data_IF_792127941722
#
_entry.id   IF_792127941722
#
_cell.length_a   1.000
_cell.length_b   1.000
_cell.length_c   1.000
_cell.angle_alpha   90.00
_cell.angle_beta   90.00
_cell.angle_gamma   90.00
#
_symmetry.space_group_name_H-M   'P 1'
#
loop_
_entity.id
_entity.type
_entity.pdbx_description
1 polymer ?
#
# COMPACT_ATOMS: atom_id res chain seq x y z
N UNK A 1 18.60 11.86 14.94
CA UNK A 1 17.01 11.58 15.15
C UNK A 1 16.76 10.07 15.95
N UNK A 2 17.23 9.18 15.54
CA UNK A 2 17.42 7.63 15.96
C UNK A 2 17.96 8.20 17.62
N UNK A 3 18.81 8.65 17.59
CA UNK A 3 18.89 8.19 20.06
C UNK A 3 18.32 9.61 20.56
N UNK A 4 17.32 10.52 19.67
CA UNK A 4 16.05 11.15 20.28
C UNK A 4 15.11 10.20 20.69
N UNK A 5 15.01 9.22 19.56
CA UNK A 5 13.68 8.20 19.83
C UNK A 5 13.83 6.83 20.79
N UNK A 6 15.37 6.73 20.67
CA UNK A 6 15.97 5.72 21.92
C UNK A 6 15.35 6.49 23.45
N UNK A 7 15.88 7.88 23.41
CA UNK A 7 15.76 8.43 24.87
C UNK A 7 14.07 8.44 24.96
N UNK A 8 13.80 8.81 23.86
CA UNK A 8 12.32 8.95 24.29
C UNK A 8 11.30 7.56 24.34
N UNK A 9 12.03 6.43 24.55
CA UNK A 9 11.50 5.26 24.86
C UNK A 9 10.94 4.35 24.03
N UNK A 10 11.03 4.94 22.38
CA UNK A 10 10.05 4.94 21.24
C UNK A 10 10.49 3.50 20.41
N UNK A 11 12.08 3.30 20.42
CA UNK A 11 12.86 2.37 20.02
C UNK A 11 14.26 1.75 20.69
N UNK A 12 14.26 0.58 20.51
CA UNK A 12 15.66 0.42 20.84
C UNK A 12 16.85 -0.23 19.81
N UNK A 13 17.70 -0.13 20.66
CA UNK A 13 19.02 -0.82 19.57
C UNK A 13 19.70 -2.15 19.98
N UNK A 14 19.53 -3.10 19.28
CA UNK A 14 20.63 -4.55 19.78
C UNK A 14 22.00 -4.16 19.98
N UNK A 15 22.59 -5.33 19.95
CA UNK A 15 24.28 -5.62 19.69
C UNK A 15 24.42 -5.58 18.64
N UNK A 16 23.86 -5.52 17.41
CA UNK A 16 23.94 -5.44 16.19
C UNK A 16 23.62 -4.65 15.40
N UNK A 17 23.52 -3.50 16.29
CA UNK A 17 22.52 -2.18 15.29
C UNK A 17 21.47 -2.24 14.99
N UNK A 18 20.69 -3.30 15.23
CA UNK A 18 19.08 -2.84 14.73
C UNK A 18 18.54 -2.53 15.45
N UNK A 19 17.20 -1.82 14.58
CA UNK A 19 16.28 -0.99 15.81
C UNK A 19 14.90 -1.29 15.64
N UNK A 20 15.13 -1.42 16.92
CA UNK A 20 13.28 -2.35 16.90
C UNK A 20 12.60 -1.74 18.02
N UNK A 21 11.15 -1.69 17.33
CA UNK A 21 10.20 -0.63 17.54
C UNK A 21 9.87 -1.23 19.68
N UNK A 22 9.95 -0.57 20.65
CA UNK A 22 9.34 -0.37 21.82
C UNK A 22 7.71 -0.66 21.74
N UNK A 23 6.95 -1.50 22.66
CA UNK A 23 5.77 -1.26 22.78
C UNK A 23 4.91 0.09 22.50
N UNK A 24 5.62 0.76 23.33
CA UNK A 24 4.75 2.41 23.16
C UNK A 24 5.57 3.46 21.32
N UNK A 25 6.60 2.71 21.18
CA UNK A 25 6.77 2.93 19.65
C UNK A 25 6.12 2.40 18.79
N UNK A 26 5.34 0.89 18.30
CA UNK A 26 4.64 0.18 17.71
C UNK A 26 3.85 0.57 17.79
N UNK A 27 2.93 0.95 19.39
CA UNK A 27 1.81 1.64 19.15
C UNK A 27 1.42 3.41 18.50
N UNK A 28 2.70 3.84 18.19
CA UNK A 28 2.76 5.19 18.20
C UNK A 28 2.69 4.96 16.38
N UNK A 29 3.38 3.96 15.89
CA UNK A 29 3.94 4.43 14.47
C UNK A 29 2.07 3.40 13.96
N UNK A 30 1.74 2.69 14.94
CA UNK A 30 0.57 2.27 14.29
C UNK A 30 -0.89 3.31 14.35
N UNK A 31 -0.81 4.47 15.00
CA UNK A 31 -1.73 5.67 14.66
C UNK A 31 -0.68 6.23 13.34
N UNK A 32 0.28 6.44 13.17
CA UNK A 32 0.60 7.33 11.96
C UNK A 32 0.04 6.58 10.36
N UNK A 33 0.90 5.16 10.83
CA UNK A 33 0.11 4.13 9.74
C UNK A 33 -1.35 4.35 9.66
N UNK A 34 -2.44 4.45 10.91
CA UNK A 34 -3.48 4.35 10.15
C UNK A 34 -3.97 5.90 9.71
N UNK A 35 -3.78 6.82 10.47
CA UNK A 35 -4.07 8.32 9.67
C UNK A 35 -3.71 8.38 8.54
N UNK A 36 -2.36 7.87 7.97
CA UNK A 36 -2.34 8.07 6.90
C UNK A 36 -3.07 7.57 6.01
N UNK A 37 -3.18 6.17 6.13
CA UNK A 37 -4.46 5.14 5.31
C UNK A 37 -6.00 5.72 5.21
N UNK A 38 -6.26 6.30 6.35
CA UNK A 38 -6.96 7.08 6.65
C UNK A 38 -7.76 8.09 6.02
N UNK A 39 -6.66 8.96 5.93
CA UNK A 39 -6.20 10.67 4.99
C UNK A 39 -6.45 9.75 3.50
N UNK A 40 -5.57 8.74 2.88
CA UNK A 40 -6.29 8.18 1.65
C UNK A 40 -7.22 7.62 1.06
N UNK A 41 -8.12 7.03 2.00
CA UNK A 41 -9.41 6.88 2.05
C UNK A 41 -10.24 7.67 1.89
N UNK A 42 -10.14 9.12 2.70
CA UNK A 42 -10.75 10.14 2.49
C UNK A 42 -10.66 11.06 1.45
N UNK A 43 -9.69 11.09 1.02
CA UNK A 43 -9.36 11.82 0.14
C UNK A 43 -9.85 10.88 -1.58
N UNK A 44 -10.26 9.52 -1.87
CA UNK A 44 -10.42 9.09 -2.58
C UNK A 44 -12.03 8.65 -2.44
N UNK A 45 -12.54 8.11 -1.47
CA UNK A 45 -13.85 8.16 -0.98
C UNK A 45 -14.77 9.39 -0.74
N UNK A 46 -14.44 10.12 -0.73
CA UNK A 46 -14.90 11.89 0.04
C UNK A 46 -14.91 13.04 -1.04
N UNK A 47 -13.32 12.83 -1.26
CA UNK A 47 -13.25 14.01 -2.33
C UNK A 47 -12.61 13.32 -3.80
N UNK A 48 -13.38 12.41 -4.08
CA UNK A 48 -12.89 12.07 -5.42
C UNK A 48 -11.57 12.25 -5.65
N UNK A 49 -10.66 12.02 -5.29
CA UNK A 49 -8.94 12.03 -5.67
C UNK A 49 -8.67 11.06 -6.29
N UNK A 50 -8.13 11.01 -7.24
CA UNK A 50 -7.64 9.89 -7.89
C UNK A 50 -6.60 9.50 -7.01
N UNK A 51 -6.38 7.79 -6.75
CA UNK A 51 -6.17 7.32 -6.41
C UNK A 51 -4.68 7.39 -6.43
N UNK A 52 -3.74 7.53 -7.19
CA UNK A 52 -2.70 7.85 -7.84
C UNK A 52 -2.01 8.52 -7.13
N UNK A 53 -2.76 9.87 -7.08
CA UNK A 53 -2.44 11.09 -5.87
C UNK A 53 -2.30 10.97 -4.71
N UNK A 54 -3.31 10.48 -4.03
CA UNK A 54 -3.44 11.01 -2.16
C UNK A 54 -2.23 10.34 -1.50
N UNK A 55 -1.34 9.69 -1.75
CA UNK A 55 -0.06 9.25 -1.03
C UNK A 55 0.26 10.52 -0.56
N UNK A 56 0.74 11.37 -1.47
CA UNK A 56 1.69 12.61 -0.73
C UNK A 56 1.05 13.61 0.10
N UNK A 57 -0.90 13.51 -0.31
CA UNK A 57 -1.35 14.59 0.54
C UNK A 57 -1.85 13.91 1.48
N UNK A 58 -1.79 12.51 1.97
CA UNK A 58 -2.16 11.73 2.94
C UNK A 58 -1.20 11.97 4.30
N UNK A 59 0.58 12.34 3.70
CA UNK A 59 1.55 12.48 4.06
C UNK A 59 1.75 13.78 4.89
N UNK A 60 0.79 14.34 4.29
CA UNK A 60 0.64 15.96 5.11
C UNK A 60 -0.36 16.14 5.87
N UNK A 61 -1.17 15.55 5.55
CA UNK A 61 -2.67 15.42 6.50
C UNK A 61 -2.20 14.49 7.95
N UNK A 62 -1.79 13.16 8.03
CA UNK A 62 -1.21 12.08 8.80
C UNK A 62 -1.09 13.08 10.24
N UNK A 63 0.18 13.77 10.20
CA UNK A 63 0.73 14.66 11.25
C UNK A 63 0.04 15.95 12.07
N UNK A 64 -0.94 16.23 11.03
CA UNK A 64 -1.95 16.88 11.54
C UNK A 64 -3.20 16.67 12.09
N UNK A 65 -3.75 15.49 11.80
CA UNK A 65 -4.54 14.61 11.72
C UNK A 65 -4.76 14.30 13.79
N UNK A 66 -5.79 15.15 14.69
CA UNK A 66 -6.46 14.43 15.92
C UNK A 66 -6.27 13.26 15.86
N UNK A 67 -6.35 13.12 17.20
CA UNK A 67 -7.14 11.60 17.44
C UNK A 67 -8.84 11.39 17.53
N UNK A 68 -9.53 12.65 17.84
CA UNK A 68 -10.66 12.98 17.85
C UNK A 68 -11.29 12.77 15.88
N UNK A 69 -10.42 13.53 15.08
CA UNK A 69 -10.59 13.71 14.13
C UNK A 69 -10.48 12.01 13.25
N UNK A 70 -9.11 11.24 13.76
CA UNK A 70 -8.95 9.72 13.35
C UNK A 70 -10.49 9.60 13.51
N UNK A 71 -11.07 8.99 14.85
CA UNK A 71 -11.93 8.52 15.11
C UNK A 71 -13.24 8.55 14.54
N UNK A 72 -13.55 9.96 13.92
CA UNK A 72 -14.66 10.97 13.62
C UNK A 72 -14.39 10.14 11.58
N UNK A 73 -13.12 10.24 11.16
CA UNK A 73 -13.22 9.92 9.81
C UNK A 73 -13.23 7.91 9.75
N UNK A 74 -12.64 7.55 10.87
CA UNK A 74 -12.99 6.18 10.24
C UNK A 74 -14.47 5.79 10.33
N UNK A 75 -15.12 6.15 11.58
CA UNK A 75 -16.96 5.81 11.26
C UNK A 75 -17.42 6.67 9.96
N UNK A 76 -17.22 7.83 9.40
CA UNK A 76 -17.56 8.10 8.41
C UNK A 76 -17.85 7.29 7.14
N UNK A 77 -16.16 6.61 6.71
CA UNK A 77 -15.49 5.68 5.89
C UNK A 77 -16.05 4.21 5.99
N UNK A 78 -16.53 4.16 7.47
CA UNK A 78 -17.70 2.49 7.46
C UNK A 78 -16.62 1.78 8.21
N UNK A 79 -15.12 2.44 8.73
CA UNK A 79 -14.52 1.15 9.69
C UNK A 79 -13.64 0.56 8.17
N UNK A 80 -12.65 1.06 7.20
CA UNK A 80 -12.33 0.64 6.57
C UNK A 80 -10.90 -0.33 6.77
N UNK A 81 -10.65 -1.39 6.10
CA UNK A 81 -10.16 -2.74 6.60
C UNK A 81 -8.44 -2.30 6.00
N UNK A 82 -8.81 -1.59 4.58
CA UNK A 82 -7.90 -1.05 3.59
C UNK A 82 -7.55 0.33 3.48
N UNK A 83 -6.51 0.79 2.93
CA UNK A 83 -6.42 2.07 2.17
C UNK A 83 -6.41 1.70 0.37
N UNK A 84 -6.56 2.84 -0.15
CA UNK A 84 -7.36 2.50 -1.52
C UNK A 84 -6.09 1.66 -2.23
N UNK A 85 -4.82 1.63 -1.89
CA UNK A 85 -3.79 1.18 -2.51
C UNK A 85 -3.87 -0.28 -2.26
N UNK A 86 -4.98 -0.81 -1.26
CA UNK A 86 -5.06 -2.60 -0.55
C UNK A 86 -4.26 -2.89 0.69
N UNK A 87 -3.13 -1.75 1.41
CA UNK A 87 -2.53 -1.70 2.42
C UNK A 87 -3.36 -1.70 3.76
N UNK A 88 -3.25 -3.05 4.38
CA UNK A 88 -4.52 -3.57 5.40
C UNK A 88 -4.33 -2.31 6.47
N UNK A 89 -4.88 -2.08 6.98
CA UNK A 89 -5.37 -1.12 8.38
C UNK A 89 -4.26 -1.91 9.43
N UNK A 90 -3.37 -0.52 10.27
CA UNK A 90 -2.81 -1.44 11.54
C UNK A 90 -3.64 -2.34 12.64
N UNK A 91 -3.19 -3.45 12.63
CA UNK A 91 -4.34 -4.44 13.35
C UNK A 91 -5.11 -5.34 12.66
N UNK A 92 -5.41 -4.94 11.10
CA UNK A 92 -6.01 -5.86 10.47
C UNK A 92 -4.78 -7.12 10.01
N UNK A 93 -5.54 -7.74 9.63
CA UNK A 93 -4.60 -9.30 9.69
C UNK A 93 -4.83 -9.41 8.10
N UNK A 94 -3.55 -9.02 7.17
CA UNK A 94 -3.72 -9.02 5.95
C UNK A 94 -4.18 -10.11 5.65
N UNK A 95 -4.78 -10.58 3.50
CA UNK A 95 -5.17 -11.89 3.29
C UNK A 95 -3.63 -12.35 2.66
N UNK A 96 -3.35 -13.66 2.87
CA UNK A 96 -2.09 -14.27 1.58
C UNK A 96 -1.99 -13.70 0.49
N UNK A 97 -1.06 -13.17 0.41
CA UNK A 97 -0.57 -12.65 -1.13
C UNK A 97 0.94 -13.08 -1.68
N UNK A 98 1.10 -12.83 -2.74
CA UNK A 98 2.61 -13.06 -3.50
C UNK A 98 2.54 -11.94 -4.97
N UNK A 99 4.51 -11.73 -4.92
CA UNK A 99 4.65 -10.45 -6.22
C UNK A 99 3.53 -11.54 -7.44
N UNK A 100 3.77 -10.70 -8.28
CA UNK A 100 2.64 -11.11 -9.43
C UNK A 100 3.55 -11.91 -10.12
N UNK A 101 4.82 -11.66 -10.27
CA UNK A 101 6.24 -12.49 -10.69
C UNK A 101 6.05 -14.32 -10.05
N UNK A 102 5.37 -14.33 -9.06
CA UNK A 102 4.85 -15.71 -8.78
C UNK A 102 3.84 -16.41 -9.08
N UNK A 103 3.43 -15.79 -9.82
CA UNK A 103 2.21 -16.58 -10.23
C UNK A 103 2.20 -17.00 -11.75
N UNK A 104 1.85 -18.35 -11.71
CA UNK A 104 2.04 -19.23 -13.22
C UNK A 104 1.72 -18.53 -14.53
N UNK A 105 2.32 -18.40 -15.31
CA UNK A 105 1.60 -18.26 -16.81
C UNK A 105 0.28 -18.80 -16.92
N UNK A 106 -0.41 -18.40 -17.38
CA UNK A 106 -1.69 -19.18 -17.84
C UNK A 106 -2.54 -18.79 -16.35
N UNK A 107 -2.65 -18.19 -15.19
CA UNK A 107 -3.45 -18.47 -13.97
C UNK A 107 -4.13 -16.58 -14.08
N UNK A 108 -5.26 -17.31 -13.25
CA UNK A 108 -5.79 -15.38 -13.02
C UNK A 108 -5.50 -15.16 -11.24
N UNK A 109 -5.16 -14.21 -11.17
CA UNK A 109 -5.07 -13.27 -9.92
C UNK A 109 -5.27 -12.06 -9.75
N UNK A 110 -6.29 -11.51 -8.89
CA UNK A 110 -6.38 -10.58 -8.29
C UNK A 110 -5.54 -9.81 -7.57
N UNK A 111 -5.25 -8.32 -8.48
CA UNK A 111 -4.54 -7.42 -7.52
C UNK A 111 -5.30 -7.04 -5.82
N UNK A 112 -3.97 -7.24 -5.51
CA UNK A 112 -4.56 -7.36 -3.63
C UNK A 112 -3.91 -5.93 -3.28
N UNK A 113 -2.72 -5.60 -3.38
CA UNK A 113 -1.98 -4.76 -2.58
C UNK A 113 -1.10 -3.74 -3.87
N UNK A 114 -0.29 -2.74 -3.90
CA UNK A 114 0.63 -2.23 -3.96
C UNK A 114 1.58 -1.95 -2.65
N UNK A 115 2.64 -2.63 -2.33
CA UNK A 115 2.99 -2.43 -0.93
C UNK A 115 3.56 -0.90 -0.97
N UNK A 116 3.19 0.10 0.40
CA UNK A 116 3.63 1.23 0.69
C UNK A 116 4.58 1.53 0.46
N UNK A 117 6.04 1.07 0.43
CA UNK A 117 7.29 1.23 -0.32
C UNK A 117 7.77 1.55 -1.86
N UNK A 118 6.44 1.23 -2.39
CA UNK A 118 6.48 1.36 -3.58
C UNK A 118 5.29 2.50 -4.41
N UNK A 119 4.90 2.83 -3.49
CA UNK A 119 3.82 4.24 -3.33
C UNK A 119 4.66 5.29 -3.37
N UNK A 120 5.12 5.51 -2.90
CA UNK A 120 6.63 6.56 -3.17
C UNK A 120 7.29 6.74 -4.55
N UNK A 121 7.10 6.04 -5.19
CA UNK A 121 7.90 6.58 -6.20
C UNK A 121 7.31 7.34 -7.30
N UNK A 122 7.88 8.06 -7.99
CA UNK A 122 6.82 8.88 -8.69
C UNK A 122 6.58 8.10 -10.09
N UNK A 123 5.19 8.72 -10.42
CA UNK A 123 4.13 7.82 -11.62
C UNK A 123 4.17 6.61 -11.41
N UNK A 124 4.60 6.12 -10.63
CA UNK A 124 4.12 4.28 -10.52
C UNK A 124 2.90 3.84 -10.33
N UNK A 125 2.32 4.64 -9.57
CA UNK A 125 0.79 4.41 -9.59
C UNK A 125 0.09 4.95 -10.39
N UNK A 126 0.27 6.19 -11.13
CA UNK A 126 0.07 7.13 -12.54
C UNK A 126 0.18 5.56 -13.45
N UNK A 127 0.99 5.39 -14.00
CA UNK A 127 1.10 4.03 -14.57
C UNK A 127 0.46 3.05 -14.15
N UNK A 128 0.41 2.56 -13.23
CA UNK A 128 -0.26 1.29 -12.89
C UNK A 128 -2.41 1.86 -13.22
N UNK A 129 -2.51 3.07 -12.77
CA UNK A 129 -3.94 3.45 -13.17
C UNK A 129 -4.08 3.32 -14.65
N UNK A 130 -3.09 3.80 -15.28
CA UNK A 130 -3.31 4.27 -17.21
C UNK A 130 -3.26 2.69 -17.63
N UNK A 131 -2.74 1.62 -16.88
CA UNK A 131 -2.68 0.47 -17.50
C UNK A 131 -4.21 -0.52 -16.91
N UNK A 132 -4.59 0.21 -15.90
CA UNK A 132 -5.99 -0.17 -15.66
C UNK A 132 -5.87 -1.24 -14.54
N UNK A 133 -4.66 -1.31 -13.71
CA UNK A 133 -4.29 -2.14 -13.15
C UNK A 133 -4.05 -1.29 -11.78
N UNK A 134 -5.26 -1.83 -10.48
CA UNK A 134 -5.70 -1.37 -8.95
C UNK A 134 -5.91 -2.45 -8.38
N UNK A 135 -5.95 -2.18 -7.17
CA UNK A 135 -6.46 -2.85 -6.36
C UNK A 135 -8.12 -3.53 -6.64
N UNK A 136 -8.51 -5.09 -5.81
CA UNK A 136 -9.30 -5.31 -6.90
C UNK A 136 -9.43 -5.85 -8.49
N UNK A 137 -9.27 -5.22 -8.84
CA UNK A 137 -8.87 -5.91 -10.24
C UNK A 137 -8.18 -7.20 -10.55
N UNK A 138 -8.88 -8.34 -11.29
CA UNK A 138 -8.21 -8.95 -11.81
C UNK A 138 -8.13 -9.26 -13.00
N UNK A 139 -6.74 -9.95 -13.30
CA UNK A 139 -5.75 -10.10 -14.62
C UNK A 139 -5.30 -11.68 -14.48
N UNK A 140 -5.07 -11.74 -16.24
CA UNK A 140 -4.66 -13.13 -16.19
C UNK A 140 -2.79 -13.23 -17.22
N UNK A 141 -1.96 -13.71 -16.57
CA UNK A 141 -0.68 -13.67 -16.36
C UNK A 141 -1.01 -14.98 -17.82
N UNK A 142 -0.52 -13.73 -19.25
CA UNK A 142 -0.16 -14.51 -20.28
C UNK A 142 1.16 -14.75 -20.80
N UNK A 143 1.95 -13.68 -19.98
CA UNK A 143 3.61 -14.29 -20.43
C UNK A 143 4.46 -13.24 -19.72
N UNK A 144 5.45 -13.91 -19.23
CA UNK A 144 6.33 -13.66 -18.12
C UNK A 144 7.65 -14.40 -18.02
N UNK A 145 8.54 -13.41 -18.21
CA UNK A 145 9.73 -13.98 -18.82
C UNK A 145 10.40 -13.06 -17.99
N UNK A 146 11.93 -13.53 -16.52
CA UNK A 146 12.39 -12.60 -15.46
C UNK A 146 12.59 -11.28 -16.91
N UNK A 147 13.37 -9.70 -16.24
CA UNK A 147 13.52 -8.90 -16.59
C UNK A 147 13.14 -8.36 -17.95
N UNK A 148 12.02 -9.15 -18.27
CA UNK A 148 11.49 -8.42 -19.52
C UNK A 148 9.91 -8.47 -19.35
N UNK A 149 9.01 -6.88 -19.92
CA UNK A 149 8.09 -6.67 -20.04
C UNK A 149 6.95 -7.79 -19.76
N UNK A 150 5.84 -7.67 -18.34
CA UNK A 150 4.80 -8.73 -18.42
C UNK A 150 3.43 -8.53 -19.50
N UNK A 151 3.06 -9.14 -19.86
CA UNK A 151 1.81 -9.13 -21.00
C UNK A 151 0.67 -10.10 -19.95
N UNK A 152 -0.14 -9.29 -19.50
CA UNK A 152 -0.97 -9.52 -18.99
C UNK A 152 -2.77 -9.34 -19.43
N UNK A 153 -3.62 -10.10 -19.16
CA UNK A 153 -5.10 -9.80 -19.73
C UNK A 153 -5.94 -8.97 -18.83
N UNK A 154 -6.05 -7.77 -18.44
CA UNK A 154 -7.00 -7.03 -17.70
C UNK A 154 -7.88 -6.45 -18.58
N UNK A 155 -9.59 -6.61 -17.76
CA UNK A 155 -10.73 -5.94 -18.49
C UNK A 155 -10.90 -6.21 -20.00
N UNK A 156 -10.76 -7.45 -20.20
CA UNK A 156 -11.24 -7.99 -21.63
C UNK A 156 -9.66 -7.31 -22.41
N UNK A 157 -8.52 -6.67 -22.55
CA UNK A 157 -7.47 -6.41 -23.40
C UNK A 157 -6.51 -7.11 -22.59
N UNK A 158 -5.43 -7.44 -23.77
CA UNK A 158 -4.12 -7.74 -23.47
C UNK A 158 -3.73 -6.11 -22.75
N UNK A 159 -2.53 -6.23 -21.93
CA UNK A 159 -1.34 -4.90 -21.60
C UNK A 159 0.08 -5.56 -21.38
N UNK A 160 0.82 -5.07 -22.34
CA UNK A 160 2.36 -4.99 -21.48
C UNK A 160 3.08 -4.35 -20.64
N UNK A 161 2.81 -4.62 -19.51
CA UNK A 161 3.32 -3.59 -18.36
C UNK A 161 5.10 -3.79 -18.24
N UNK A 162 5.77 -2.92 -17.43
CA UNK A 162 7.12 -2.91 -16.75
C UNK A 162 7.61 -4.23 -16.07
N UNK A 163 8.47 -4.49 -15.91
CA UNK A 163 9.27 -6.07 -16.10
C UNK A 163 9.04 -5.82 -14.09
N UNK A 164 9.22 -4.44 -13.63
CA UNK A 164 9.14 -4.18 -11.77
C UNK A 164 7.93 -4.67 -11.38
N UNK A 165 6.31 -4.35 -12.22
CA UNK A 165 5.34 -4.83 -11.80
C UNK A 165 5.17 -5.91 -11.28
N UNK A 166 6.33 -7.39 -11.74
CA UNK A 166 6.08 -8.39 -11.05
C UNK A 166 6.51 -8.38 -9.34
N UNK A 167 7.49 -7.41 -9.13
CA UNK A 167 7.96 -7.58 -8.07
C UNK A 167 7.06 -6.95 -6.90
N UNK A 168 6.69 -5.69 -7.25
CA UNK A 168 5.79 -4.30 -7.05
C UNK A 168 4.31 -4.84 -6.91
N UNK A 169 3.65 -5.48 -7.82
CA UNK A 169 2.14 -5.72 -7.86
C UNK A 169 2.16 -6.88 -7.25
N UNK A 170 1.18 -6.94 -5.74
CA UNK A 170 1.07 -8.08 -5.00
C UNK A 170 -0.37 -8.12 -5.30
N UNK A 171 -0.86 -9.60 -5.51
CA UNK A 171 -2.02 -10.04 -5.72
C UNK A 171 -2.03 -11.45 -5.12
N UNK A 172 -3.41 -11.68 -5.20
CA UNK A 172 -4.30 -13.06 -4.51
C UNK A 172 -4.14 -14.05 -5.65
N UNK A 173 -3.63 -15.19 -5.97
CA UNK A 173 -4.34 -16.34 -7.21
C UNK A 173 -4.74 -17.89 -5.84
#
# INVERSE_FOLDING_TARGET
MLHRLEREGLVTMDGRKEVHFTKAGSALAAHVVRRHRLAERMLVDLLGYEWWKTHEEAERIEHAMSPEMEERLARVLGDPQTCPHGNPMPGVTPRPTKPLDHVPRGSTATIERIPDQFEHEPGFLEYLDSQGLKPGIALRVVDMTPGEPIVVEVAGGQRTIRADCGQKVWVRA
#
